data_IF_761261433217
#
_entry.id   IF_761261433217
#
_cell.length_a   1.000
_cell.length_b   1.000
_cell.length_c   1.000
_cell.angle_alpha   90.00
_cell.angle_beta   90.00
_cell.angle_gamma   90.00
#
_symmetry.space_group_name_H-M   'P 1'
#
loop_
_entity.id
_entity.type
_entity.pdbx_description
1 polymer ?
#
# COMPACT_ATOMS: atom_id res chain seq x y z
N UNK A 1 0.64 28.72 -8.43
CA UNK A 1 -0.81 29.31 -7.65
C UNK A 1 -0.44 29.18 -6.15
N UNK A 2 0.40 28.93 -5.29
CA UNK A 2 0.50 28.92 -4.50
C UNK A 2 -0.36 28.05 -3.37
N UNK A 3 -1.20 27.20 -3.72
CA UNK A 3 -1.91 26.37 -3.29
C UNK A 3 -1.43 24.69 -2.77
N UNK A 4 -2.10 24.45 -1.96
CA UNK A 4 -1.90 23.13 -1.41
C UNK A 4 -2.35 21.98 -2.09
N UNK A 5 -1.40 20.84 -2.29
CA UNK A 5 -2.52 19.67 -3.60
C UNK A 5 -2.45 18.28 -2.62
N UNK A 6 -3.29 17.79 -3.05
CA UNK A 6 -3.76 16.15 -2.71
C UNK A 6 -4.11 15.84 -3.91
N UNK A 7 -2.71 14.80 -4.33
CA UNK A 7 -2.99 14.02 -5.66
C UNK A 7 -3.43 12.52 -5.63
N UNK A 8 -4.34 11.92 -6.50
CA UNK A 8 -3.97 10.71 -6.15
C UNK A 8 -3.03 9.52 -6.87
N UNK A 9 -2.91 8.56 -6.52
CA UNK A 9 -2.26 7.56 -7.42
C UNK A 9 -2.43 7.38 -8.31
N UNK A 10 -1.84 6.88 -9.45
CA UNK A 10 -0.01 6.74 -10.05
C UNK A 10 0.27 8.79 -9.95
N UNK A 11 1.30 9.15 -9.47
CA UNK A 11 1.66 10.65 -10.20
C UNK A 11 1.61 10.47 -11.54
N UNK A 12 1.55 10.31 -12.48
CA UNK A 12 1.85 10.20 -13.86
C UNK A 12 1.73 8.42 -14.60
N UNK A 13 1.33 8.39 -15.59
CA UNK A 13 1.63 6.83 -16.59
C UNK A 13 3.14 6.86 -16.76
N UNK A 14 4.00 8.18 -17.29
CA UNK A 14 4.99 8.24 -16.91
C UNK A 14 5.86 8.06 -16.35
N UNK A 15 7.06 7.33 -15.49
CA UNK A 15 7.54 7.69 -14.51
C UNK A 15 8.78 8.75 -14.92
N UNK A 16 9.39 8.91 -15.98
CA UNK A 16 10.09 10.17 -15.70
C UNK A 16 9.04 11.40 -15.80
N UNK A 17 8.26 11.65 -16.18
CA UNK A 17 7.38 12.81 -15.87
C UNK A 17 6.61 12.92 -14.59
N UNK A 18 6.66 11.78 -13.98
CA UNK A 18 6.66 11.27 -12.61
C UNK A 18 7.66 12.01 -11.54
N UNK A 19 9.13 11.55 -11.83
CA UNK A 19 10.34 11.91 -11.37
C UNK A 19 10.24 13.06 -11.24
N UNK A 20 10.10 14.31 -12.61
CA UNK A 20 10.53 15.77 -13.14
C UNK A 20 9.42 16.23 -11.93
N UNK A 21 8.43 15.69 -12.17
CA UNK A 21 7.08 16.26 -11.13
C UNK A 21 8.16 16.11 -9.99
N UNK A 22 8.40 15.31 -9.26
CA UNK A 22 8.25 15.38 -7.89
C UNK A 22 9.72 16.00 -7.45
N UNK A 23 10.60 15.72 -8.55
CA UNK A 23 11.75 17.09 -8.35
C UNK A 23 11.68 18.67 -8.37
N UNK A 24 10.81 19.06 -9.30
CA UNK A 24 10.23 20.46 -9.63
C UNK A 24 9.22 20.82 -8.06
N UNK A 25 8.28 20.35 -7.69
CA UNK A 25 7.54 20.14 -6.60
C UNK A 25 8.33 20.25 -5.22
N UNK A 26 9.57 19.30 -4.96
CA UNK A 26 10.02 19.68 -4.12
C UNK A 26 11.33 21.07 -3.99
N UNK A 27 11.97 21.28 -5.23
CA UNK A 27 12.76 22.18 -5.37
C UNK A 27 12.11 23.81 -4.79
N UNK A 28 10.64 23.69 -5.29
CA UNK A 28 10.06 24.85 -5.18
C UNK A 28 8.83 25.20 -3.60
N UNK A 29 8.98 23.96 -2.82
CA UNK A 29 8.68 23.86 -1.44
C UNK A 29 7.08 23.35 -1.51
N UNK A 30 7.13 22.90 -2.59
CA UNK A 30 5.13 23.00 -3.11
C UNK A 30 4.93 21.86 -1.90
N UNK A 31 3.65 22.38 -1.00
CA UNK A 31 2.43 22.04 -0.36
C UNK A 31 1.45 20.67 -0.86
N UNK A 32 2.53 19.50 -1.42
CA UNK A 32 1.52 18.70 -1.58
C UNK A 32 1.73 17.21 -1.43
N UNK A 33 0.80 16.54 -1.64
CA UNK A 33 1.22 14.76 -0.70
C UNK A 33 -0.19 13.89 -1.44
N UNK A 34 0.41 12.84 -1.35
CA UNK A 34 -0.25 11.85 -2.27
C UNK A 34 -1.67 11.20 -1.60
N UNK A 35 -2.91 10.73 -2.03
CA UNK A 35 -4.19 9.78 -1.51
C UNK A 35 -2.95 8.83 -1.40
N UNK A 36 -2.37 7.78 -0.03
CA UNK A 36 -2.72 6.73 -0.22
C UNK A 36 -3.54 7.05 1.74
N UNK A 37 -4.91 5.87 1.09
CA UNK A 37 -5.67 5.96 2.56
C UNK A 37 -5.33 5.52 3.83
N UNK A 38 -4.30 4.48 3.46
CA UNK A 38 -3.53 3.77 5.11
C UNK A 38 -2.81 4.52 5.61
N UNK A 39 -1.95 6.03 5.04
CA UNK A 39 -1.92 7.10 5.82
C UNK A 39 -2.71 7.48 7.08
N UNK A 40 -4.15 7.45 6.82
CA UNK A 40 -4.87 7.65 7.88
C UNK A 40 -5.82 6.46 8.40
N UNK A 41 -5.35 5.05 8.11
CA UNK A 41 -6.17 4.37 8.60
C UNK A 41 -5.51 3.99 10.19
N UNK A 42 -6.97 3.60 10.85
CA UNK A 42 -6.82 3.33 12.32
C UNK A 42 -6.09 2.01 12.63
N UNK A 43 -6.43 1.11 11.75
CA UNK A 43 -5.40 -0.61 12.15
C UNK A 43 -4.05 -0.17 11.50
N UNK A 44 -3.74 0.86 10.68
CA UNK A 44 -2.18 1.12 10.27
C UNK A 44 -1.96 1.95 11.54
N UNK A 45 -2.70 2.89 12.16
CA UNK A 45 -1.84 3.07 13.63
C UNK A 45 -1.80 2.26 14.40
N UNK A 46 -2.42 1.26 14.47
CA UNK A 46 -2.59 0.43 15.42
C UNK A 46 -1.26 -0.32 15.17
N UNK A 47 -1.14 -1.06 14.24
CA UNK A 47 -0.02 -1.98 13.95
C UNK A 47 1.88 -1.16 13.80
N UNK A 48 1.31 0.45 14.07
CA UNK A 48 2.45 0.78 13.81
C UNK A 48 2.95 1.18 15.87
N UNK A 49 1.72 1.44 16.30
CA UNK A 49 1.44 1.38 17.80
C UNK A 49 2.24 0.00 18.81
N UNK A 50 2.09 -1.31 18.46
CA UNK A 50 2.31 -2.45 18.57
C UNK A 50 3.89 -2.81 18.17
N UNK A 51 4.30 -2.23 17.05
CA UNK A 51 5.58 -2.24 16.58
C UNK A 51 6.65 -1.28 17.19
N UNK A 52 5.94 -0.56 17.54
CA UNK A 52 6.90 0.54 19.19
C UNK A 52 6.51 0.07 20.20
N UNK A 53 6.02 -0.54 20.47
CA UNK A 53 5.50 -0.93 21.69
C UNK A 53 6.72 -2.26 21.69
N UNK A 54 7.18 -2.72 20.96
CA UNK A 54 7.92 -3.65 20.75
C UNK A 54 7.41 -5.28 20.50
N UNK A 55 5.62 -5.38 20.14
CA UNK A 55 5.27 -6.52 20.05
C UNK A 55 6.00 -7.88 18.74
N UNK A 56 6.82 -7.22 17.95
CA UNK A 56 7.50 -7.50 17.06
C UNK A 56 8.74 -8.08 17.44
N UNK A 57 9.50 -7.31 18.12
CA UNK A 57 11.02 -6.88 18.27
C UNK A 57 11.87 -6.74 17.15
N UNK A 58 12.92 -7.04 16.90
CA UNK A 58 13.56 -7.21 15.68
C UNK A 58 13.12 -8.04 14.15
N UNK A 59 12.75 -6.97 13.88
CA UNK A 59 11.92 -7.18 11.93
C UNK A 59 12.56 -8.26 11.51
N UNK A 60 12.48 -9.33 11.48
CA UNK A 60 13.19 -10.45 10.78
C UNK A 60 12.35 -10.87 9.40
N UNK A 61 11.58 -10.78 8.83
CA UNK A 61 10.95 -10.71 7.80
C UNK A 61 9.41 -10.02 7.19
N UNK A 62 8.92 -10.13 6.15
CA UNK A 62 7.77 -9.07 5.67
C UNK A 62 7.04 -10.22 4.48
N UNK A 63 5.95 -10.49 4.58
CA UNK A 63 4.82 -11.53 3.89
C UNK A 63 3.60 -10.46 3.24
N UNK A 64 3.47 -10.31 1.98
CA UNK A 64 2.58 -9.50 1.36
C UNK A 64 1.44 -10.25 0.50
N UNK A 65 0.66 -10.81 1.13
CA UNK A 65 -0.49 -12.25 -0.03
C UNK A 65 -1.48 -10.96 -0.39
N UNK A 66 -2.15 -10.69 -1.96
CA UNK A 66 -2.68 -10.17 -2.94
C UNK A 66 -3.68 -11.04 -3.75
N UNK A 67 -4.96 -12.04 -3.27
CA UNK A 67 -5.64 -12.89 -3.74
C UNK A 67 -7.21 -12.48 -4.14
N UNK A 68 -7.00 -12.66 -5.33
CA UNK A 68 -8.65 -12.08 -5.91
C UNK A 68 -9.70 -13.50 -6.04
N UNK A 69 -10.99 -13.07 -6.43
CA UNK A 69 -10.90 -14.26 -6.65
C UNK A 69 -11.31 -13.68 -8.54
N UNK A 70 -11.67 -12.64 -8.79
CA UNK A 70 -11.91 -12.26 -10.05
C UNK A 70 -10.98 -10.73 -10.29
N UNK A 71 -10.23 -10.29 -11.15
CA UNK A 71 -10.09 -9.00 -11.81
C UNK A 71 -10.56 -8.29 -12.58
N UNK A 72 -11.18 -7.01 -12.83
CA UNK A 72 -11.58 -6.26 -11.50
C UNK A 72 -12.43 -6.80 -10.70
N UNK A 73 -12.04 -6.32 -9.33
CA UNK A 73 -13.60 -6.97 -8.37
C UNK A 73 -14.54 -6.52 -8.91
N UNK A 74 -15.78 -6.98 -8.09
CA UNK A 74 -17.15 -7.22 -8.72
C UNK A 74 -18.10 -5.62 -8.77
N UNK A 75 -17.77 -5.03 -7.50
CA UNK A 75 -18.00 -3.75 -7.27
C UNK A 75 -16.99 -2.37 -8.20
N UNK A 76 -16.51 -2.93 -8.79
CA UNK A 76 -15.56 -1.80 -10.01
C UNK A 76 -16.60 -1.41 -10.87
N UNK A 77 -17.36 -1.66 -11.19
CA UNK A 77 -18.39 -1.59 -12.69
C UNK A 77 -18.10 -0.07 -13.59
N UNK A 78 -17.58 1.12 -12.73
CA UNK A 78 -17.40 2.36 -13.47
C UNK A 78 -15.42 2.27 -13.70
N UNK A 79 -14.79 1.68 -13.20
CA UNK A 79 -13.54 1.23 -13.85
C UNK A 79 -13.02 0.13 -14.22
N UNK A 80 -14.07 -1.03 -14.55
CA UNK A 80 -13.47 -1.72 -15.16
C UNK A 80 -12.96 -2.54 -16.27
N UNK A 81 -13.24 -1.46 -17.15
CA UNK A 81 -12.45 -1.24 -18.67
C UNK A 81 -11.20 -0.68 -18.82
N UNK A 82 -11.05 0.06 -18.10
CA UNK A 82 -8.96 -0.05 -17.91
C UNK A 82 -8.19 -0.62 -16.87
N UNK A 83 -9.08 -0.70 -15.65
CA UNK A 83 -8.57 -1.47 -14.43
C UNK A 83 -8.12 -2.89 -14.71
N UNK A 84 -9.12 -3.63 -15.97
CA UNK A 84 -8.66 -4.88 -16.72
C UNK A 84 -7.40 -4.81 -18.04
N UNK A 85 -7.22 -3.46 -18.16
CA UNK A 85 -5.96 -3.67 -18.90
C UNK A 85 -4.47 -3.05 -18.50
N UNK A 86 -3.35 -3.81 -19.24
CA UNK A 86 -2.38 -3.58 -18.75
C UNK A 86 -1.35 -1.83 -17.91
N UNK A 87 -1.74 -1.24 -19.49
CA UNK A 87 -1.59 -0.07 -19.46
C UNK A 87 -1.71 1.23 -18.31
N UNK A 88 -2.72 0.82 -17.75
CA UNK A 88 -3.33 1.84 -15.98
C UNK A 88 -3.58 1.37 -15.33
N UNK A 89 -3.78 -0.31 -15.65
CA UNK A 89 -4.80 -1.17 -14.50
C UNK A 89 -4.14 -2.02 -13.80
N UNK A 90 -4.32 -3.04 -13.57
CA UNK A 90 -4.20 -4.30 -12.88
C UNK A 90 -3.97 -3.91 -11.17
N UNK A 91 -4.19 -5.19 -10.29
CA UNK A 91 -3.84 -5.09 -9.37
C UNK A 91 -3.19 -4.70 -8.23
N UNK A 92 -1.61 -4.72 -8.91
CA UNK A 92 -0.46 -4.25 -8.70
C UNK A 92 -0.24 -2.70 -8.63
N UNK A 93 -0.56 -2.20 -9.36
CA UNK A 93 -0.91 -1.20 -9.41
C UNK A 93 -2.34 -0.76 -8.68
N UNK A 94 -3.14 -0.67 -8.58
CA UNK A 94 -4.37 -0.56 -7.58
C UNK A 94 -4.38 -0.84 -6.12
N UNK A 95 -3.81 -2.10 -6.08
CA UNK A 95 -4.20 -2.74 -4.48
C UNK A 95 -2.82 -2.70 -3.90
N UNK A 96 -1.44 -3.70 -4.31
CA UNK A 96 -0.32 -3.62 -3.86
C UNK A 96 0.68 -2.66 -3.59
N UNK A 97 0.55 -1.55 -4.38
CA UNK A 97 1.16 0.14 -4.40
C UNK A 97 0.77 0.06 -2.73
N UNK A 98 -0.62 0.03 -2.42
CA UNK A 98 -0.90 0.32 -0.75
C UNK A 98 -0.12 -0.28 0.34
N UNK A 99 0.33 -1.54 -0.09
CA UNK A 99 0.52 -2.61 1.06
C UNK A 99 2.49 -1.90 0.99
N UNK A 100 2.69 -1.71 -0.70
CA UNK A 100 4.32 -1.40 -0.63
C UNK A 100 4.47 0.30 0.29
N UNK A 101 3.46 1.00 -0.03
CA UNK A 101 3.52 2.03 0.48
C UNK A 101 3.37 1.95 2.33
N UNK A 102 2.74 0.97 2.96
CA UNK A 102 2.80 0.78 4.15
C UNK A 102 4.21 -0.19 4.46
N UNK A 103 4.96 -0.93 3.96
CA UNK A 103 6.20 -1.17 4.34
C UNK A 103 6.99 -0.36 4.29
N UNK A 104 6.75 0.54 3.28
CA UNK A 104 7.94 1.95 3.42
C UNK A 104 8.18 2.52 4.43
N UNK A 105 6.56 2.89 5.14
CA UNK A 105 6.57 3.60 6.37
C UNK A 105 6.82 2.94 7.61
N UNK A 106 6.93 1.24 7.67
CA UNK A 106 6.46 0.36 9.09
C UNK A 106 8.54 -0.09 8.73
N UNK A 107 9.45 -0.55 7.62
CA UNK A 107 10.42 -1.16 7.91
C UNK A 107 11.46 0.01 7.33
N UNK A 108 11.13 1.09 6.20
CA UNK A 108 11.91 1.90 5.45
C UNK A 108 12.12 1.34 4.07
N UNK A 109 13.25 2.04 3.19
CA UNK A 109 13.31 1.73 1.92
C UNK A 109 12.62 0.73 1.19
N UNK A 110 12.10 0.46 0.29
CA UNK A 110 12.09 -0.38 -0.49
C UNK A 110 13.11 -0.79 -1.95
N UNK A 111 13.84 -2.50 -1.88
CA UNK A 111 14.48 -1.99 -2.98
C UNK A 111 14.14 -3.44 -4.05
N UNK A 112 13.82 -3.98 -5.29
CA UNK A 112 12.85 -5.00 -5.46
C UNK A 112 14.56 -5.74 -5.60
N UNK A 113 14.34 -7.29 -5.62
CA UNK A 113 15.48 -8.26 -5.83
C UNK A 113 15.19 -9.23 -6.55
N UNK A 114 13.76 -9.69 -6.76
CA UNK A 114 13.48 -10.02 -8.55
C UNK A 114 11.74 -10.21 -8.20
N UNK A 115 11.40 -10.44 -9.84
CA UNK A 115 9.73 -10.18 -9.85
C UNK A 115 9.73 -11.37 -10.84
N UNK A 116 8.40 -12.04 -10.95
CA UNK A 116 8.23 -12.28 -12.08
C UNK A 116 6.43 -11.81 -11.82
N UNK A 117 6.05 -11.72 -13.31
CA UNK A 117 4.72 -11.46 -13.59
C UNK A 117 4.24 -12.58 -14.76
N UNK A 118 2.69 -12.91 -14.33
CA UNK A 118 2.13 -13.73 -15.48
C UNK A 118 0.78 -12.80 -15.94
N UNK A 119 1.39 -12.51 -17.19
CA UNK A 119 0.19 -11.70 -17.97
C UNK A 119 -0.52 -13.39 -18.73
N UNK A 120 -2.05 -12.77 -19.41
CA UNK A 120 -2.79 -13.23 -20.00
C UNK A 120 -2.58 -12.84 -21.68
N UNK A 121 -2.51 -13.59 -22.84
CA UNK A 121 -2.47 -13.10 -23.83
C UNK A 121 -2.97 -11.31 -24.13
N UNK A 122 -2.96 -10.60 -25.09
CA UNK A 122 -3.08 -9.01 -25.38
C UNK A 122 -2.49 -8.12 -24.28
N UNK A 123 -3.48 -7.70 -24.33
CA UNK A 123 -3.34 -6.30 -23.29
C UNK A 123 -3.80 -6.25 -22.14
N UNK A 124 -4.72 -7.68 -21.11
CA UNK A 124 -4.95 -7.48 -20.15
C UNK A 124 -3.64 -7.97 -19.08
N UNK A 125 -4.52 -6.73 -17.96
CA UNK A 125 -3.88 -6.75 -16.69
C UNK A 125 -2.97 -8.18 -15.61
N UNK A 126 -2.40 -8.23 -15.33
CA UNK A 126 -1.44 -9.36 -14.56
C UNK A 126 -2.45 -10.08 -13.72
N UNK A 127 -2.23 -11.11 -14.21
CA UNK A 127 -2.85 -12.58 -13.19
C UNK A 127 -2.44 -13.29 -11.92
N UNK A 128 -0.83 -12.94 -12.04
CA UNK A 128 -0.43 -13.36 -10.80
C UNK A 128 1.17 -12.73 -10.99
N UNK A 129 1.37 -12.05 -9.83
CA UNK A 129 3.21 -11.71 -9.37
C UNK A 129 3.80 -12.36 -8.24
N UNK A 130 4.84 -13.01 -8.70
CA UNK A 130 5.48 -12.70 -7.06
C UNK A 130 6.65 -12.30 -7.31
N UNK A 131 7.17 -11.22 -6.18
CA UNK A 131 8.48 -10.28 -6.01
C UNK A 131 9.25 -10.61 -4.80
N UNK A 132 10.05 -11.02 -4.39
CA UNK A 132 11.41 -10.31 -3.76
C UNK A 132 11.70 -9.35 -3.36
N UNK A 133 11.73 -8.60 -2.27
CA UNK A 133 12.27 -7.42 -1.84
C UNK A 133 13.00 -7.31 -0.74
N UNK A 134 13.74 -6.40 -0.61
CA UNK A 134 14.44 -5.54 1.10
C UNK A 134 13.63 -4.43 0.87
N UNK A 135 13.39 -4.43 2.84
CA UNK A 135 12.42 -3.29 3.34
C UNK A 135 13.64 -2.97 4.63
N UNK A 136 13.98 -1.40 4.45
CA UNK A 136 15.20 -1.38 5.17
C UNK A 136 16.32 -2.27 5.90
N UNK A 137 16.39 -3.38 5.06
CA UNK A 137 16.98 -4.13 4.82
C UNK A 137 16.26 -5.73 5.56
N UNK A 138 15.34 -5.75 5.55
CA UNK A 138 14.30 -6.88 6.05
C UNK A 138 13.80 -7.97 4.62
N UNK A 139 13.88 -8.60 4.46
CA UNK A 139 13.30 -9.08 3.51
C UNK A 139 11.96 -9.43 3.35
N UNK A 140 11.08 -9.51 1.88
CA UNK A 140 10.10 -8.98 1.78
C UNK A 140 9.67 -10.15 1.09
N UNK A 141 8.56 -10.77 1.08
CA UNK A 141 7.98 -11.75 -0.19
C UNK A 141 6.64 -11.30 -0.33
N UNK A 142 6.21 -10.92 -1.28
CA UNK A 142 4.83 -10.49 -1.95
C UNK A 142 4.40 -11.37 -3.05
N UNK A 143 3.15 -11.83 -2.86
CA UNK A 143 2.49 -12.71 -3.98
C UNK A 143 1.30 -11.82 -4.03
N UNK A 144 0.62 -12.23 -5.62
CA UNK A 144 -0.62 -11.92 -5.54
C UNK A 144 -1.05 -12.66 -6.59
N UNK A 145 -2.66 -12.69 -6.76
CA UNK A 145 -3.20 -13.71 -7.63
C UNK A 145 -4.86 -13.66 -7.73
N UNK A 146 -5.24 -13.93 -9.61
CA UNK A 146 -6.64 -13.87 -9.83
C UNK A 146 -6.86 -15.21 -10.03
N UNK A 147 -8.39 -15.72 -9.62
CA UNK A 147 -8.71 -16.64 -9.77
C UNK A 147 -8.48 -17.67 -8.73
N UNK A 148 -7.79 -17.50 -7.49
CA UNK A 148 -7.49 -18.63 -6.77
C UNK A 148 -8.37 -19.28 -5.65
N UNK A 149 -9.29 -17.73 -5.44
CA UNK A 149 -9.87 -18.14 -4.45
C UNK A 149 -11.69 -17.73 -4.62
N UNK A 150 -12.73 -18.09 -3.70
CA UNK A 150 -14.15 -17.75 -3.90
C UNK A 150 -14.40 -16.18 -3.27
N UNK A 151 -13.99 -15.62 -2.68
CA UNK A 151 -14.04 -14.62 -1.45
C UNK A 151 -13.55 -13.45 -2.95
N UNK A 152 -13.93 -12.44 -3.36
CA UNK A 152 -14.28 -11.17 -3.94
C UNK A 152 -12.49 -10.91 -3.74
N UNK A 153 -12.30 -10.80 -2.73
CA UNK A 153 -10.30 -10.28 -2.25
C UNK A 153 -9.76 -11.21 -0.70
N UNK A 154 -8.69 -11.46 -0.52
CA UNK A 154 -7.94 -11.65 0.54
C UNK A 154 -6.52 -11.03 0.32
N UNK A 155 -6.15 -10.09 1.55
CA UNK A 155 -5.23 -9.49 1.58
C UNK A 155 -4.42 -9.57 2.67
N UNK A 156 -3.43 -10.02 3.00
CA UNK A 156 -2.75 -9.95 4.37
C UNK A 156 -1.38 -9.15 3.87
N UNK A 157 -0.78 -7.79 5.15
CA UNK A 157 0.24 -8.11 5.45
C UNK A 157 0.58 -8.50 6.53
N UNK A 158 1.87 -9.35 6.73
CA UNK A 158 2.39 -9.80 8.20
C UNK A 158 3.61 -9.72 8.24
N UNK A 159 4.07 -9.00 9.32
CA UNK A 159 5.48 -8.88 9.55
C UNK A 159 5.96 -9.79 10.90
N UNK A 160 7.02 -10.49 10.85
CA UNK A 160 7.55 -11.11 11.85
C UNK A 160 8.67 -11.07 12.41
N UNK A 161 9.03 -10.91 13.78
CA UNK A 161 10.22 -10.59 14.27
C UNK A 161 10.43 -11.56 15.01
N UNK A 162 11.43 -11.08 16.11
CA UNK A 162 12.09 -11.89 17.29
C UNK A 162 11.09 -12.18 18.24
N UNK A 163 10.26 -11.31 18.86
CA UNK A 163 9.20 -11.49 19.60
C UNK A 163 7.51 -11.99 19.12
N UNK A 164 7.59 -11.73 18.28
CA UNK A 164 6.04 -12.11 17.59
C UNK A 164 6.08 -11.35 16.33
N UNK A 165 4.57 -11.50 16.21
CA UNK A 165 4.30 -10.96 14.81
C UNK A 165 3.01 -10.13 14.81
N UNK A 166 2.96 -9.06 13.86
CA UNK A 166 1.65 -8.52 13.60
C UNK A 166 1.01 -8.77 12.24
N UNK A 167 -0.44 -8.63 11.93
CA UNK A 167 -0.59 -8.41 10.62
C UNK A 167 -1.83 -7.41 10.40
N UNK A 168 -1.86 -7.01 9.29
CA UNK A 168 -2.98 -6.15 8.56
C UNK A 168 -3.80 -7.41 7.55
N UNK A 169 -5.00 -7.86 8.14
CA UNK A 169 -5.95 -8.27 7.48
C UNK A 169 -6.86 -7.86 6.98
N UNK A 170 -7.32 -7.79 5.35
CA UNK A 170 -8.22 -7.28 4.45
C UNK A 170 -8.21 -5.54 4.67
N UNK A 171 -7.46 -5.02 4.56
CA UNK A 171 -7.37 -3.67 5.15
C UNK A 171 -7.30 -2.89 6.37
N UNK A 172 -7.94 -3.49 7.20
CA UNK A 172 -8.85 -2.96 8.47
C UNK A 172 -8.93 -3.85 9.39
N UNK A 173 -8.80 -4.82 9.75
CA UNK A 173 -8.23 -5.84 10.70
C UNK A 173 -6.91 -6.32 10.69
N UNK A 174 -6.44 -4.91 11.92
CA UNK A 174 -5.17 -5.21 12.65
C UNK A 174 -4.76 -6.19 13.50
N UNK A 175 -4.05 -7.43 13.68
CA UNK A 175 -4.16 -8.84 14.26
C UNK A 175 -2.75 -8.82 14.61
N UNK A 176 -2.78 -9.62 16.42
CA UNK A 176 -1.26 -9.62 16.80
C UNK A 176 -1.53 -11.49 16.96
N UNK A 177 0.01 -11.20 16.91
CA UNK A 177 0.24 -13.13 17.22
C UNK A 177 0.53 -13.40 18.71
N UNK A 178 -1.07 -14.14 19.45
CA UNK A 178 -0.29 -14.00 20.87
C UNK A 178 0.60 -15.64 21.01
N UNK A 179 1.01 -15.10 23.01
CA UNK A 179 1.95 -16.43 22.92
C UNK A 179 1.11 -17.97 23.30
N UNK A 180 -0.15 -17.96 23.05
CA UNK A 180 -0.81 -19.13 22.38
C UNK A 180 -0.99 -19.45 21.03
N UNK A 181 -0.48 -18.94 20.40
CA UNK A 181 -0.48 -19.07 18.57
C UNK A 181 -1.32 -18.80 17.45
N UNK A 182 -2.15 -18.04 18.58
CA UNK A 182 -3.14 -17.47 18.32
C UNK A 182 -3.57 -16.21 17.12
N UNK A 183 -3.85 -15.77 16.36
CA UNK A 183 -4.07 -13.66 15.69
C UNK A 183 -5.26 -13.55 16.54
N UNK A 184 -5.17 -12.82 17.35
CA UNK A 184 -6.04 -11.76 18.01
C UNK A 184 -6.57 -10.44 17.09
N UNK A 185 -7.77 -10.56 16.70
CA UNK A 185 -8.03 -9.06 16.69
C UNK A 185 -7.68 -7.41 17.49
N UNK A 186 -7.06 -6.03 17.11
CA UNK A 186 -7.36 -5.45 17.74
C UNK A 186 -8.81 -5.32 17.97
N UNK A 187 -9.45 -4.73 19.85
CA UNK A 187 -10.10 -5.02 20.26
C UNK A 187 -11.26 -3.50 19.38
N UNK A 188 -10.87 -2.42 18.98
CA UNK A 188 -11.17 -1.37 18.55
C UNK A 188 -11.65 -1.58 17.00
N UNK A 189 -11.22 -2.82 16.18
CA UNK A 189 -11.08 -2.86 14.40
C UNK A 189 -12.78 -3.17 14.47
N UNK A 190 -12.73 -2.07 13.20
CA UNK A 190 -13.87 -2.86 12.68
C UNK A 190 -14.25 -2.99 11.52
N UNK A 191 -15.08 -3.60 10.41
CA UNK A 191 -15.05 -4.03 8.86
C UNK A 191 -14.60 -3.01 8.66
N UNK A 192 -14.43 -3.32 7.04
CA UNK A 192 -12.94 -2.08 6.22
C UNK A 192 -14.72 -1.28 5.67
N UNK A 193 -15.52 -1.52 5.52
CA UNK A 193 -16.83 -1.09 5.38
C UNK A 193 -17.03 0.04 6.39
N UNK A 194 -17.01 -0.36 7.35
CA UNK A 194 -17.03 0.92 8.46
C UNK A 194 -16.31 2.04 8.81
N UNK A 195 -14.83 1.60 8.35
CA UNK A 195 -13.54 2.14 8.79
C UNK A 195 -13.19 2.80 7.68
N UNK A 196 -13.78 3.00 6.35
CA UNK A 196 -13.43 3.59 4.69
C UNK A 196 -13.49 5.28 5.58
N UNK A 197 -15.13 5.52 5.79
CA UNK A 197 -15.72 6.79 6.00
C UNK A 197 -15.08 7.14 7.11
N UNK A 198 -14.04 6.56 8.40
CA UNK A 198 -13.14 7.16 9.21
C UNK A 198 -11.71 8.03 8.37
N UNK A 199 -11.25 6.70 7.58
CA UNK A 199 -9.72 7.09 6.66
C UNK A 199 -10.06 8.15 6.21
N UNK A 200 -11.24 8.41 5.16
CA UNK A 200 -11.47 9.43 4.16
C UNK A 200 -11.65 10.78 5.34
N UNK A 201 -12.44 10.67 5.95
CA UNK A 201 -12.42 11.81 6.69
C UNK A 201 -11.02 12.39 7.81
N UNK A 202 -10.06 11.10 8.12
CA UNK A 202 -9.00 11.57 8.63
C UNK A 202 -7.89 12.29 7.26
N UNK A 203 -7.72 11.80 5.68
CA UNK A 203 -7.08 12.55 4.95
C UNK A 203 -7.72 13.67 4.68
N UNK A 204 -9.42 13.96 5.32
CA UNK A 204 -9.42 15.51 5.13
C UNK A 204 -9.10 16.48 6.04
N UNK A 205 -8.87 15.75 6.53
CA UNK A 205 -8.38 16.58 8.33
C UNK A 205 -7.11 17.19 8.33
N UNK A 206 -6.27 16.07 7.40
CA UNK A 206 -4.51 16.07 7.36
C UNK A 206 -4.77 17.06 6.01
N UNK A 207 -4.81 17.39 4.79
CA UNK A 207 -5.32 18.21 3.82
C UNK A 207 -5.59 19.58 4.63
N UNK A 208 -6.24 19.68 5.70
CA UNK A 208 -6.86 21.15 5.87
C UNK A 208 -5.56 21.30 7.00
N UNK A 209 -4.85 20.16 7.68
CA UNK A 209 -3.48 21.19 7.93
C UNK A 209 -2.52 21.43 6.97
N UNK A 210 -2.14 20.25 6.07
CA UNK A 210 -1.74 21.06 4.93
C UNK A 210 -1.55 22.76 4.50
N UNK A 211 -3.43 22.77 4.01
CA UNK A 211 -3.59 23.89 3.34
C UNK A 211 -3.32 25.26 4.62
N UNK A 212 -2.55 24.90 5.70
CA UNK A 212 -2.82 25.91 7.04
C UNK A 212 -0.87 26.05 7.07
N UNK A 213 -0.05 24.97 6.19
CA UNK A 213 1.01 25.03 6.12
C UNK A 213 1.54 24.35 7.24
N UNK A 214 1.40 23.09 7.80
CA UNK A 214 1.59 22.03 8.39
C UNK A 214 2.65 21.02 7.65
N UNK A 215 3.66 20.89 7.85
CA UNK A 215 4.36 20.03 7.47
C UNK A 215 4.36 18.35 7.71
N UNK A 216 3.99 18.22 9.26
CA UNK A 216 3.77 16.99 9.62
C UNK A 216 2.10 15.89 10.16
N UNK A 217 1.51 16.39 8.78
CA UNK A 217 0.13 15.79 8.62
C UNK A 217 -0.03 14.25 8.60
N UNK A 218 1.12 13.60 8.08
CA UNK A 218 1.07 12.41 8.19
C UNK A 218 0.84 11.88 6.75
N UNK A 219 0.21 12.55 5.69
CA UNK A 219 0.20 12.65 4.83
C UNK A 219 1.09 11.76 3.48
N UNK A 220 1.21 10.69 2.66
CA UNK A 220 2.07 10.44 1.64
C UNK A 220 2.79 11.51 1.20
N UNK A 221 4.02 11.63 0.83
CA UNK A 221 4.71 12.40 0.23
C UNK A 221 4.67 12.24 -1.10
N UNK A 222 5.38 13.29 -1.98
CA UNK A 222 5.47 12.75 -3.65
C UNK A 222 6.32 11.61 -3.41
N UNK A 223 7.57 11.85 -2.51
CA UNK A 223 8.54 10.74 -2.84
C UNK A 223 8.28 9.79 -2.59
N UNK A 224 7.63 9.29 -1.08
CA UNK A 224 6.94 8.20 -0.53
C UNK A 224 6.29 7.78 -2.14
N UNK A 225 5.25 8.23 -2.89
CA UNK A 225 4.72 7.75 -3.79
C UNK A 225 5.16 7.37 -4.99
N UNK A 226 6.20 8.15 -5.45
CA UNK A 226 7.16 8.10 -6.38
C UNK A 226 7.98 6.86 -6.50
N UNK A 227 8.53 7.04 -4.88
CA UNK A 227 9.21 5.26 -4.61
C UNK A 227 8.44 4.08 -4.61
N UNK A 228 7.23 4.15 -4.37
CA UNK A 228 6.08 2.93 -4.32
C UNK A 228 5.80 2.94 -6.17
N UNK A 229 5.42 3.73 -6.92
CA UNK A 229 5.26 3.73 -8.17
C UNK A 229 6.13 3.16 -8.74
N UNK A 230 7.79 3.37 -8.48
CA UNK A 230 8.98 3.03 -9.39
C UNK A 230 8.77 1.25 -8.98
N UNK A 231 8.78 0.94 -7.76
CA UNK A 231 8.42 -0.63 -7.36
C UNK A 231 7.49 -1.35 -8.18
N UNK A 232 6.15 -0.67 -8.09
CA UNK A 232 5.15 -1.33 -8.81
C UNK A 232 5.74 -1.38 -10.40
N UNK A 233 6.14 -0.03 -10.68
CA UNK A 233 6.57 -0.78 -12.58
C UNK A 233 7.98 -1.30 -12.44
N UNK A 234 8.74 -1.33 -11.79
CA UNK A 234 9.21 -2.46 -12.03
C UNK A 234 9.31 -3.97 -11.59
N UNK A 235 8.60 -4.25 -10.80
CA UNK A 235 7.47 -5.71 -10.76
C UNK A 235 7.01 -5.86 -12.10
N UNK A 236 6.05 -4.97 -12.48
CA UNK A 236 5.14 -5.29 -13.76
C UNK A 236 6.36 -5.40 -15.39
N UNK A 237 7.42 -5.10 -15.21
CA UNK A 237 8.00 -4.83 -16.44
C UNK A 237 9.12 -6.63 -16.38
N UNK A 238 9.10 -7.40 -15.23
CA UNK A 238 9.84 -8.28 -15.03
C UNK A 238 8.89 -9.63 -15.43
#
# INVERSE_FOLDING_TARGET
AGRAVLLEKPLATDLAEAAAFVAEAEATGARAAVNFPMASSPAVAQLAAWRQGGAVGAPQALEIATDFGRWPRGWQHGAATWLARRAEGGFTREVVSHFLFLTLRQLGALELVSARVDYPEGDLAEMAIEAELRAGGVPVRLSGSVGRIAEDEANAWVLRGEAGAIRLRNWSLAERLEADGAWRTAPDAVPNEAMRPMVLGGQMHKLAALTRGDSATGLATLREALTVQQIVEEILRS
#
